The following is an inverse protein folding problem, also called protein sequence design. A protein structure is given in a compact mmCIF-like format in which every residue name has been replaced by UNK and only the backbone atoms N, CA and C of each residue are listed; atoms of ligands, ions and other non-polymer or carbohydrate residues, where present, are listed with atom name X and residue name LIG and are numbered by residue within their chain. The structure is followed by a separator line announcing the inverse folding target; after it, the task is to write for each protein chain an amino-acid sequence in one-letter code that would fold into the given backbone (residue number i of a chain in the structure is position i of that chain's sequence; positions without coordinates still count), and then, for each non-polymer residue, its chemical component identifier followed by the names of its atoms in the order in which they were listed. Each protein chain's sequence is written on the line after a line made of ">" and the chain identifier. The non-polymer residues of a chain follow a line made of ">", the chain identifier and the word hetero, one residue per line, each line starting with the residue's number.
data_IF_550658239835
#
_entry.id   IF_550658239835
#
_cell.length_a   1.000
_cell.length_b   1.000
_cell.length_c   1.000
_cell.angle_alpha   90.00
_cell.angle_beta   90.00
_cell.angle_gamma   90.00
#
_symmetry.space_group_name_H-M   'P 1'
#
loop_
_entity.id
_entity.type
_entity.pdbx_description
1 polymer ?
#
# COMPACT_ATOMS: atom_id res chain seq x y z
N UNK A 1 -4.57 11.80 -0.29
CA UNK A 1 -5.85 10.74 -0.31
C UNK A 1 -6.05 10.04 1.01
N UNK A 2 -7.03 10.26 1.72
CA UNK A 2 -6.73 9.22 2.98
C UNK A 2 -6.93 8.06 3.00
N UNK A 3 -6.27 7.51 3.89
CA UNK A 3 -5.71 5.75 3.81
C UNK A 3 -7.30 5.00 4.55
N UNK A 4 -7.60 4.30 4.27
CA UNK A 4 -8.89 3.02 4.37
C UNK A 4 -8.62 1.96 4.83
N UNK A 5 -8.54 0.83 5.22
CA UNK A 5 -8.39 -0.61 5.91
C UNK A 5 -9.07 -1.16 4.53
N UNK A 6 -7.94 -2.03 4.04
CA UNK A 6 -8.45 -2.79 2.83
C UNK A 6 -7.65 -2.25 1.37
N UNK A 7 -7.43 -0.84 1.32
CA UNK A 7 -6.57 -0.28 0.40
C UNK A 7 -5.54 -1.12 0.05
N UNK A 8 -5.68 -1.59 -1.44
CA UNK A 8 -4.65 -1.84 -2.16
C UNK A 8 -3.53 -1.01 -2.53
N UNK A 9 -2.18 -1.59 -2.61
CA UNK A 9 -0.94 -0.48 -2.83
C UNK A 9 0.09 -1.65 -3.78
N UNK A 10 1.02 -0.63 -4.41
CA UNK A 10 1.61 -1.50 -4.66
C UNK A 10 3.12 -0.46 -4.69
N UNK A 11 4.28 -0.85 -4.28
CA UNK A 11 5.91 -0.91 -3.52
C UNK A 11 6.73 -0.57 -4.96
N UNK A 12 7.25 0.03 -5.26
CA UNK A 12 8.35 0.68 -6.35
C UNK A 12 9.62 0.94 -6.49
N UNK A 13 10.81 0.45 -6.30
CA UNK A 13 11.85 1.04 -6.06
C UNK A 13 12.41 0.86 -7.46
N UNK A 14 13.60 1.77 -7.97
CA UNK A 14 14.28 1.09 -9.82
C UNK A 14 13.46 1.06 -10.45
N UNK A 15 12.13 1.69 -10.70
CA UNK A 15 11.38 1.54 -11.90
C UNK A 15 10.82 0.17 -11.96
N UNK A 16 10.99 -0.62 -10.93
CA UNK A 16 9.99 -1.76 -11.13
C UNK A 16 8.87 -2.10 -9.94
N UNK A 17 8.00 -2.83 -9.70
CA UNK A 17 7.54 -3.17 -9.00
C UNK A 17 8.13 -4.66 -8.14
N UNK A 18 8.46 -4.10 -6.95
CA UNK A 18 9.09 -4.94 -5.82
C UNK A 18 8.21 -5.27 -4.80
N UNK A 19 7.00 -5.44 -4.68
CA UNK A 19 6.30 -5.45 -3.38
C UNK A 19 4.61 -5.74 -4.19
N UNK A 20 3.55 -5.93 -3.16
CA UNK A 20 1.98 -5.43 -3.51
C UNK A 20 1.53 -5.85 -2.01
N UNK A 21 0.49 -5.22 -1.73
CA UNK A 21 -0.18 -5.05 -0.59
C UNK A 21 -1.37 -4.33 -0.14
N UNK A 22 -1.75 -4.99 0.98
CA UNK A 22 -3.14 -4.38 1.30
C UNK A 22 -3.32 -3.75 2.66
N UNK A 23 -3.86 -2.55 3.13
CA UNK A 23 -3.65 -2.13 4.30
C UNK A 23 -4.26 -2.77 5.48
N UNK A 24 -3.60 -3.16 6.20
CA UNK A 24 -4.59 -3.93 7.29
C UNK A 24 -5.00 -3.51 8.75
N UNK A 25 -4.50 -2.47 8.75
CA UNK A 25 -5.45 -2.02 9.68
C UNK A 25 -4.94 -0.13 9.93
N UNK A 26 -5.58 0.98 9.86
CA UNK A 26 -5.11 2.04 9.72
C UNK A 26 -4.97 2.32 11.93
N UNK A 27 -4.16 3.18 12.05
CA UNK A 27 -3.46 3.67 13.32
C UNK A 27 -4.44 5.17 13.44
N UNK A 28 -4.88 5.65 14.58
CA UNK A 28 -5.52 6.63 14.66
C UNK A 28 -4.80 7.29 15.94
#
# INVERSE_FOLDING_TARGET
>A
IAMDDGLRFAIREGGRTVGAGVVAKVLG
#
